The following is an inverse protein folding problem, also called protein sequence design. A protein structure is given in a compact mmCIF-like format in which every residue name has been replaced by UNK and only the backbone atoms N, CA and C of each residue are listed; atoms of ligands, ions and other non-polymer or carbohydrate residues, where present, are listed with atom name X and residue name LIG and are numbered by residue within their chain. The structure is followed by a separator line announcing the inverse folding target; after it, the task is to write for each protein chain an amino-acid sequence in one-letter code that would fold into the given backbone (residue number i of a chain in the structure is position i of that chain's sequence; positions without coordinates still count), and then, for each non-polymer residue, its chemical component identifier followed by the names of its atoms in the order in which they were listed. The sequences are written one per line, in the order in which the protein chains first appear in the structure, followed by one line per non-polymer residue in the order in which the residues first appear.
data_IF_692528653704
#
_entry.id   IF_692528653704
#
_cell.length_a   1.000
_cell.length_b   1.000
_cell.length_c   1.000
_cell.angle_alpha   90.00
_cell.angle_beta   90.00
_cell.angle_gamma   90.00
#
_symmetry.space_group_name_H-M   'P 1'
#
loop_
_entity.id
_entity.type
_entity.pdbx_description
1 polymer ?
#
# COMPACT_ATOMS: atom_id res chain seq x y z
N UNK A 1 -13.35 -0.44 -4.74
CA UNK A 1 -11.62 -0.29 -4.94
C UNK A 1 -11.24 0.10 -3.62
N UNK A 2 -10.19 -0.89 -3.58
CA UNK A 2 -9.38 -0.68 -1.67
C UNK A 2 -8.16 0.77 -2.49
N UNK A 3 -8.93 1.36 -1.14
CA UNK A 3 -7.65 2.32 -0.83
C UNK A 3 -6.22 2.40 -0.49
N UNK A 4 -6.04 1.02 0.14
CA UNK A 4 -4.98 0.52 0.69
C UNK A 4 -4.09 -0.50 -0.08
N UNK A 5 -4.79 -1.10 -0.65
CA UNK A 5 -4.21 -2.18 -2.39
C UNK A 5 -4.58 -1.80 -3.16
N UNK A 6 -4.12 -0.77 -4.15
CA UNK A 6 -4.77 -0.65 -5.47
C UNK A 6 -4.57 -2.33 -6.47
N UNK A 7 -3.89 -3.47 -6.44
CA UNK A 7 -4.38 -4.18 -6.96
C UNK A 7 -5.28 -5.67 -6.35
N UNK A 8 -5.85 -4.97 -5.29
CA UNK A 8 -6.31 -6.49 -4.67
C UNK A 8 -7.19 -6.83 -5.75
N UNK A 9 -7.00 -8.40 -5.91
CA UNK A 9 -7.81 -9.01 -6.95
C UNK A 9 -9.04 -10.12 -6.15
N UNK A 10 -8.99 -10.29 -4.97
CA UNK A 10 -10.23 -11.04 -4.52
C UNK A 10 -10.66 -9.96 -3.11
N UNK A 11 -11.92 -10.36 -2.73
CA UNK A 11 -12.59 -9.70 -1.66
C UNK A 11 -12.60 -10.89 -0.68
N UNK A 12 -12.68 -10.28 0.80
CA UNK A 12 -12.62 -11.18 1.62
C UNK A 12 -13.81 -11.08 2.94
N UNK A 13 -14.73 -11.98 3.08
CA UNK A 13 -15.95 -12.13 3.71
C UNK A 13 -15.46 -11.75 5.49
N UNK A 14 -15.53 -10.82 6.02
CA UNK A 14 -15.12 -11.06 7.55
C UNK A 14 -16.42 -11.60 8.20
N UNK A 15 -15.76 -12.58 9.37
CA UNK A 15 -16.27 -13.72 9.92
C UNK A 15 -17.12 -12.55 10.65
N UNK A 16 -16.84 -11.69 11.24
CA UNK A 16 -17.25 -10.66 12.80
C UNK A 16 -18.41 -9.92 11.97
N UNK A 17 -18.42 -9.60 11.38
CA UNK A 17 -19.97 -8.50 10.30
C UNK A 17 -20.31 -9.26 9.22
N UNK A 18 -20.19 -10.16 9.23
CA UNK A 18 -20.09 -11.04 7.49
C UNK A 18 -20.17 -9.94 6.04
N UNK A 19 -19.49 -8.16 6.24
CA UNK A 19 -19.34 -7.74 5.03
C UNK A 19 -18.26 -8.13 4.38
N UNK A 20 -17.90 -7.71 3.36
CA UNK A 20 -17.08 -7.83 2.14
C UNK A 20 -15.88 -6.92 2.43
N UNK A 21 -14.78 -7.22 2.22
CA UNK A 21 -13.86 -6.12 2.33
C UNK A 21 -12.30 -6.53 1.77
N UNK A 22 -11.75 -5.70 1.05
CA UNK A 22 -10.34 -6.21 -0.34
C UNK A 22 -9.58 -5.81 1.21
N UNK A 23 -9.50 -5.72 1.96
CA UNK A 23 -8.41 -5.75 3.05
C UNK A 23 -8.56 -5.24 4.00
N UNK A 24 -7.56 -5.76 5.59
CA UNK A 24 -7.85 -5.52 6.89
C UNK A 24 -8.26 -3.80 7.42
N UNK A 25 -7.52 -3.37 7.22
CA UNK A 25 -7.74 -1.63 7.07
C UNK A 25 -8.73 -1.34 6.49
N UNK A 26 -9.31 -1.63 5.24
CA UNK A 26 -10.64 -1.46 4.97
C UNK A 26 -11.83 -1.80 5.97
N UNK A 27 -11.83 -2.46 6.67
CA UNK A 27 -12.76 -3.16 7.76
C UNK A 27 -12.34 -2.52 9.31
N UNK A 28 -11.55 -1.95 9.51
CA UNK A 28 -11.14 -0.96 10.73
C UNK A 28 -11.37 0.20 10.40
N UNK A 29 -11.55 0.74 9.03
CA UNK A 29 -12.20 2.08 8.65
C UNK A 29 -14.10 2.01 9.08
N UNK A 30 -14.34 1.12 8.42
CA UNK A 30 -15.86 0.95 8.75
C UNK A 30 -16.22 -0.10 9.97
N UNK A 31 -15.74 -0.44 10.46
CA UNK A 31 -16.23 -0.99 12.59
C UNK A 31 -15.28 -0.92 13.36
N UNK A 32 -16.38 -1.01 14.23
CA UNK A 32 -15.09 -0.82 16.09
C UNK A 32 -14.54 -1.91 16.64
N UNK A 33 -14.80 -3.15 15.46
CA UNK A 33 -13.78 -4.25 16.37
C UNK A 33 -12.40 -4.87 15.56
N UNK A 34 -11.99 -5.41 15.97
CA UNK A 34 -10.68 -6.13 15.12
C UNK A 34 -11.45 -7.17 14.45
N UNK A 35 -11.06 -7.86 13.04
CA UNK A 35 -11.44 -8.71 12.80
C UNK A 35 -11.40 -10.16 13.06
N UNK A 36 -12.36 -10.70 12.98
CA UNK A 36 -12.42 -12.66 13.86
C UNK A 36 -11.16 -13.09 13.60
N UNK A 37 -9.99 -13.88 13.49
CA UNK A 37 -9.12 -14.58 12.64
C UNK A 37 -10.05 -16.23 12.95
N UNK A 38 -10.30 -16.78 11.39
CA UNK A 38 -10.67 -17.99 11.67
C UNK A 38 -9.86 -18.81 10.85
N UNK A 39 -10.17 -20.24 10.49
CA UNK A 39 -9.36 -21.36 9.92
C UNK A 39 -9.75 -21.07 8.22
N UNK A 40 -11.00 -21.29 8.37
CA UNK A 40 -11.46 -21.06 6.68
C UNK A 40 -12.04 -19.53 6.43
N UNK A 41 -11.40 -19.34 5.56
CA UNK A 41 -11.88 -17.91 5.00
C UNK A 41 -12.49 -17.66 3.21
N UNK A 42 -13.41 -17.10 3.29
CA UNK A 42 -14.10 -17.14 2.40
C UNK A 42 -13.98 -15.31 1.44
N UNK A 43 -13.52 -16.13 -0.04
CA UNK A 43 -13.29 -14.94 -0.59
C UNK A 43 -13.71 -15.02 -2.03
N UNK A 44 -13.98 -13.52 -2.33
CA UNK A 44 -15.01 -13.43 -3.40
C UNK A 44 -14.23 -12.96 -4.56
N UNK A 45 -13.54 -13.36 -5.85
CA UNK A 45 -12.98 -13.38 -7.12
C UNK A 45 -13.29 -12.20 -7.78
N UNK A 46 -12.70 -11.29 -7.99
CA UNK A 46 -13.06 -10.22 -9.08
C UNK A 46 -13.08 -10.05 -10.32
N UNK A 47 -12.38 -10.96 -10.25
CA UNK A 47 -12.39 -11.10 -11.79
C UNK A 47 -13.67 -12.16 -12.63
N UNK A 48 -13.38 -13.32 -12.00
CA UNK A 48 -15.46 -13.99 -12.00
C UNK A 48 -16.12 -14.50 -10.88
N UNK A 49 -16.24 -13.18 -10.19
CA UNK A 49 -17.23 -12.89 -9.10
C UNK A 49 -17.97 -14.08 -8.93
N UNK A 50 -17.19 -15.38 -8.31
CA UNK A 50 -18.05 -16.66 -8.18
C UNK A 50 -16.84 -16.29 -6.27
N UNK A 51 -17.83 -17.02 -5.45
CA UNK A 51 -17.30 -16.84 -4.22
C UNK A 51 -16.41 -18.47 -4.11
N UNK A 52 -15.76 -18.38 -3.47
CA UNK A 52 -14.83 -19.82 -2.84
C UNK A 52 -14.15 -19.63 -1.41
N UNK A 53 -14.34 -20.59 -0.65
CA UNK A 53 -13.74 -21.47 0.32
C UNK A 53 -12.75 -21.48 0.55
N UNK A 54 -11.33 -21.59 1.31
CA UNK A 54 -10.20 -21.58 1.61
C UNK A 54 -9.91 -21.89 2.87
N UNK A 55 -9.69 -23.34 3.30
CA UNK A 55 -8.75 -23.34 4.53
C UNK A 55 -7.75 -22.81 4.79
N UNK A 56 -7.33 -22.27 5.49
CA UNK A 56 -5.92 -21.44 5.58
C UNK A 56 -5.00 -22.64 6.87
N UNK A 57 -5.36 -23.63 7.32
CA UNK A 57 -4.49 -24.40 7.74
C UNK A 57 -3.45 -25.26 6.95
N UNK A 58 -3.39 -25.72 5.66
CA UNK A 58 -3.01 -26.25 4.94
C UNK A 58 -2.77 -25.62 3.21
N UNK A 59 -1.71 -24.05 3.21
CA UNK A 59 -1.61 -23.83 2.78
C UNK A 59 -0.94 -24.09 1.86
N UNK A 60 -1.10 -24.48 0.30
CA UNK A 60 -0.21 -25.05 -0.96
C UNK A 60 -0.18 -23.82 -2.12
N UNK A 61 0.69 -23.86 -2.96
CA UNK A 61 0.82 -23.35 -4.03
C UNK A 61 -0.29 -23.12 -4.96
N UNK A 62 -0.69 -24.07 -5.16
CA UNK A 62 -2.05 -24.10 -5.70
C UNK A 62 -3.19 -23.29 -5.40
N UNK A 63 -3.11 -22.81 -4.00
CA UNK A 63 -4.25 -22.18 -3.21
C UNK A 63 -3.85 -20.70 -3.32
N UNK A 64 -2.93 -20.11 -4.42
CA UNK A 64 -2.96 -18.92 -4.72
C UNK A 64 -3.78 -18.67 -6.12
N UNK A 65 -4.72 -19.37 -6.39
CA UNK A 65 -5.25 -19.12 -7.39
C UNK A 65 -6.92 -19.64 -6.97
N UNK A 66 -7.74 -18.77 -8.25
CA UNK A 66 -8.88 -19.09 -8.06
C UNK A 66 -9.07 -20.28 -8.47
N UNK A 67 -10.46 -21.01 -8.15
CA UNK A 67 -10.77 -22.67 -8.38
C UNK A 67 -11.78 -22.40 -10.01
N UNK A 68 -12.40 -21.32 -9.89
CA UNK A 68 -13.59 -20.87 -11.02
C UNK A 68 -12.50 -20.34 -12.45
N UNK A 69 -11.75 -20.07 -12.43
CA UNK A 69 -10.92 -19.16 -13.26
C UNK A 69 -9.60 -18.55 -13.36
N UNK A 70 -8.76 -19.66 -12.56
CA UNK A 70 -6.91 -19.48 -12.56
C UNK A 70 -6.71 -17.99 -12.26
N UNK A 71 -7.07 -17.06 -11.66
CA UNK A 71 -6.77 -15.90 -11.35
C UNK A 71 -5.97 -16.25 -9.95
N UNK A 72 -4.63 -15.55 -9.92
CA UNK A 72 -3.59 -15.51 -9.68
C UNK A 72 -4.19 -14.42 -7.97
N UNK A 73 -4.48 -14.65 -7.32
CA UNK A 73 -4.94 -13.78 -6.07
C UNK A 73 -3.83 -13.19 -5.07
N UNK A 74 -2.94 -14.22 -5.10
CA UNK A 74 -1.68 -13.54 -3.88
C UNK A 74 -0.67 -13.04 -4.90
N UNK A 75 -1.01 -11.85 -5.10
CA UNK A 75 0.16 -10.78 -5.40
C UNK A 75 1.15 -9.61 -4.80
N UNK A 76 1.76 -9.69 -5.17
CA UNK A 76 2.86 -8.59 -4.09
C UNK A 76 1.79 -6.82 -4.34
N UNK A 77 1.18 -6.78 -3.09
CA UNK A 77 0.73 -5.37 -2.97
C UNK A 77 1.31 -4.59 -3.23
N UNK A 78 0.63 -3.76 -3.90
CA UNK A 78 0.91 -1.93 -4.39
C UNK A 78 0.10 -0.71 -3.37
N UNK A 79 0.91 -0.79 -3.16
CA UNK A 79 0.79 0.76 -1.97
C UNK A 79 0.46 1.83 -2.39
N UNK A 80 -0.70 2.96 -2.23
CA UNK A 80 -0.46 4.08 -2.50
C UNK A 80 1.28 5.01 -1.86
N UNK A 81 1.83 5.12 -3.10
CA UNK A 81 2.99 6.00 -3.05
C UNK A 81 2.68 7.45 -2.67
N UNK A 82 2.66 8.28 -1.61
CA UNK A 82 3.04 9.90 -1.89
C UNK A 82 3.71 10.29 -2.50
N UNK A 83 3.69 10.46 -3.96
CA UNK A 83 4.24 11.41 -4.30
C UNK A 83 4.47 12.91 -4.28
N UNK A 84 5.42 13.60 -3.57
CA UNK A 84 5.54 14.99 -3.74
C UNK A 84 5.27 16.08 -5.37
N UNK A 85 4.52 15.90 -5.66
CA UNK A 85 4.67 16.80 -7.49
C UNK A 85 5.20 17.87 -6.83
N UNK A 86 6.36 18.53 -7.26
CA UNK A 86 7.01 19.87 -7.08
C UNK A 86 6.06 20.42 -8.96
N UNK A 87 4.98 21.77 -8.81
CA UNK A 87 4.39 22.15 -9.60
C UNK A 87 5.59 23.31 -9.50
N UNK A 88 6.12 23.37 -10.69
CA UNK A 88 7.01 24.31 -11.74
C UNK A 88 5.77 25.20 -12.18
N UNK A 89 5.34 26.03 -11.69
CA UNK A 89 5.03 27.24 -12.78
C UNK A 89 5.85 27.58 -13.92
N UNK A 90 5.51 28.47 -15.20
CA UNK A 90 6.37 28.61 -15.96
C UNK A 90 7.12 29.72 -15.42
N UNK A 91 8.95 28.94 -15.99
CA UNK A 91 10.00 29.41 -15.39
C UNK A 91 10.39 31.15 -16.13
N UNK A 92 9.49 31.48 -16.28
CA UNK A 92 9.45 32.71 -16.68
C UNK A 92 8.79 33.79 -15.64
N UNK A 93 8.03 33.24 -15.18
CA UNK A 93 7.32 33.59 -14.00
C UNK A 93 7.73 33.17 -12.22
N UNK A 94 8.31 31.89 -12.56
CA UNK A 94 8.91 31.78 -11.42
C UNK A 94 10.48 31.18 -11.38
N UNK A 95 11.24 32.19 -10.89
CA UNK A 95 12.67 32.14 -11.34
C UNK A 95 13.25 31.07 -10.11
N UNK A 96 12.46 30.58 -9.16
CA UNK A 96 12.99 29.92 -7.60
C UNK A 96 13.69 28.52 -8.00
N UNK A 97 12.70 27.94 -9.00
CA UNK A 97 13.37 26.44 -9.61
C UNK A 97 14.68 26.53 -10.48
N UNK A 98 15.38 27.54 -11.16
CA UNK A 98 16.46 27.86 -12.03
C UNK A 98 17.74 28.06 -11.09
N UNK A 99 18.55 26.89 -11.26
CA UNK A 99 19.68 27.29 -10.51
C UNK A 99 20.59 28.15 -11.38
N UNK A 100 21.33 29.07 -10.59
CA UNK A 100 22.44 30.28 -11.33
C UNK A 100 23.56 29.78 -11.16
N UNK A 101 24.02 29.22 -11.74
CA UNK A 101 25.24 28.83 -11.59
C UNK A 101 26.64 29.29 -11.41
N UNK A 102 25.94 30.92 -11.10
CA UNK A 102 27.34 32.29 -10.92
C UNK A 102 27.19 32.10 -9.73
N UNK A 103 26.31 31.86 -9.22
CA UNK A 103 25.85 32.12 -7.42
C UNK A 103 27.03 31.40 -6.79
N UNK A 104 27.92 31.54 -6.36
CA UNK A 104 29.45 30.71 -5.38
C UNK A 104 28.13 29.83 -4.35
N UNK A 105 28.31 28.56 -4.48
CA UNK A 105 27.24 27.90 -3.81
C UNK A 105 28.07 28.34 -2.62
N UNK A 106 27.34 28.77 -1.54
CA UNK A 106 27.85 28.36 0.01
C UNK A 106 27.49 27.04 0.41
N UNK A 107 28.45 26.69 0.33
CA UNK A 107 29.12 25.08 0.32
C UNK A 107 28.75 25.52 2.59
N UNK A 108 27.35 25.34 2.65
CA UNK A 108 27.10 24.95 4.16
C UNK A 108 27.51 23.23 4.23
N UNK A 109 28.47 22.85 4.62
CA UNK A 109 29.76 21.62 4.94
C UNK A 109 28.86 21.79 6.59
N UNK A 110 27.92 20.98 6.76
CA UNK A 110 27.10 20.94 8.16
C UNK A 110 27.42 20.02 8.63
N UNK A 111 27.99 19.12 8.32
CA UNK A 111 28.77 17.96 8.30
C UNK A 111 30.04 17.21 9.11
N UNK A 112 30.99 18.72 9.93
CA UNK A 112 32.43 18.20 10.44
C UNK A 112 32.73 18.50 11.37
N UNK A 113 32.39 20.02 12.13
CA UNK A 113 32.50 20.91 12.98
C UNK A 113 31.67 20.58 14.55
N UNK A 114 30.47 20.00 14.59
CA UNK A 114 29.65 19.47 15.62
C UNK A 114 29.99 17.67 15.84
N UNK A 115 30.58 17.25 15.39
CA UNK A 115 31.00 15.97 15.87
C UNK A 115 31.96 16.19 17.00
N UNK A 116 32.95 16.85 17.27
CA UNK A 116 33.91 17.15 18.20
C UNK A 116 33.07 17.34 19.48
N UNK A 117 31.90 17.87 20.05
CA UNK A 117 31.23 18.72 20.79
C UNK A 117 30.34 17.35 21.76
N UNK A 118 30.18 16.53 20.87
CA UNK A 118 29.29 16.00 21.38
C UNK A 118 29.69 14.32 22.09
N UNK A 119 30.63 14.35 21.92
CA UNK A 119 31.89 13.26 22.83
C UNK A 119 31.70 13.82 24.78
N UNK A 120 31.47 13.23 25.68
CA UNK A 120 31.39 13.05 27.00
C UNK A 120 32.60 13.50 27.52
#
# INVERSE_FOLDING_TARGET
MCKHILNAQASIRAPCCQKWFDCPECHAEVSDHPIRKTTEVVFMCKKCRKAFRKDMTAFEDSDEYCPHCDNHFIIEAKTPKPMIGVEGEDARKDARMLRDERMKQLDLSLDDEFADLLEP
#
